data_IF_577354849752
#
_entry.id   IF_577354849752
#
_cell.length_a   1.000
_cell.length_b   1.000
_cell.length_c   1.000
_cell.angle_alpha   90.00
_cell.angle_beta   90.00
_cell.angle_gamma   90.00
#
_symmetry.space_group_name_H-M   'P 1'
#
loop_
_entity.id
_entity.type
_entity.pdbx_description
1 polymer ?
#
# COMPACT_ATOMS: atom_id res chain seq x y z
N UNK A 1 -25.17 22.02 -25.15
CA UNK A 1 -25.79 20.86 -24.24
C UNK A 1 -24.50 20.10 -24.74
N UNK A 2 -23.74 19.26 -23.93
CA UNK A 2 -22.35 18.60 -24.39
C UNK A 2 -22.79 17.21 -24.06
N UNK A 3 -23.55 16.60 -24.97
CA UNK A 3 -23.68 15.05 -25.24
C UNK A 3 -22.83 14.04 -25.06
N UNK A 4 -21.36 14.32 -24.67
CA UNK A 4 -20.00 13.65 -23.93
C UNK A 4 -20.54 13.84 -22.17
N UNK A 5 -21.45 15.06 -21.97
CA UNK A 5 -21.24 14.91 -19.96
C UNK A 5 -22.37 14.27 -19.65
N UNK A 6 -23.14 13.37 -20.62
CA UNK A 6 -24.36 12.57 -20.48
C UNK A 6 -24.13 10.82 -20.38
N UNK A 7 -22.77 10.79 -21.03
CA UNK A 7 -22.79 9.74 -22.22
C UNK A 7 -21.73 9.12 -20.68
N UNK A 8 -20.67 9.66 -20.27
CA UNK A 8 -20.09 9.49 -18.84
C UNK A 8 -20.31 9.99 -17.63
N UNK A 9 -20.22 8.95 -16.85
CA UNK A 9 -20.38 9.41 -15.18
C UNK A 9 -19.39 9.34 -14.96
N UNK A 10 -19.04 10.97 -15.07
CA UNK A 10 -17.34 11.42 -14.37
C UNK A 10 -17.82 11.27 -12.58
N UNK A 11 -18.21 11.24 -12.00
CA UNK A 11 -18.63 11.02 -10.96
C UNK A 11 -18.06 10.06 -10.26
N UNK A 12 -18.30 8.67 -11.11
CA UNK A 12 -17.98 7.79 -10.41
C UNK A 12 -16.53 7.28 -11.34
N UNK A 13 -16.44 7.75 -12.30
CA UNK A 13 -14.92 7.41 -13.07
C UNK A 13 -13.83 8.89 -12.13
N UNK A 14 -14.34 9.26 -11.54
CA UNK A 14 -13.69 10.21 -10.85
C UNK A 14 -13.07 9.45 -9.08
N UNK A 15 -14.05 8.88 -8.80
CA UNK A 15 -14.09 7.53 -7.60
C UNK A 15 -13.14 6.21 -7.80
N UNK A 16 -13.44 6.21 -8.78
CA UNK A 16 -12.37 4.85 -9.64
C UNK A 16 -11.01 5.01 -9.58
N UNK A 17 -10.69 6.15 -10.17
CA UNK A 17 -9.69 6.63 -9.84
C UNK A 17 -8.67 7.37 -8.99
N UNK A 18 -9.47 8.11 -8.16
CA UNK A 18 -9.36 8.34 -6.60
C UNK A 18 -8.83 7.03 -5.75
N UNK A 19 -9.70 6.10 -5.81
CA UNK A 19 -9.32 4.44 -5.25
C UNK A 19 -8.09 3.62 -5.70
N UNK A 20 -8.35 3.94 -7.32
CA UNK A 20 -6.87 3.26 -7.78
C UNK A 20 -5.46 3.98 -7.59
N UNK A 21 -5.81 5.60 -7.40
CA UNK A 21 -4.53 6.36 -6.92
C UNK A 21 -4.11 5.38 -5.69
N UNK A 22 -4.95 6.15 -4.65
CA UNK A 22 -4.85 5.88 -3.33
C UNK A 22 -4.02 4.04 -2.85
N UNK A 23 -5.31 3.17 -3.40
CA UNK A 23 -4.43 1.82 -3.23
C UNK A 23 -3.40 1.47 -3.68
N UNK A 24 -3.02 2.01 -5.19
CA UNK A 24 -1.62 1.62 -5.45
C UNK A 24 -0.78 2.22 -4.70
N UNK A 25 -0.73 3.60 -4.59
CA UNK A 25 0.86 4.44 -3.87
C UNK A 25 0.53 4.13 -2.45
N UNK A 26 -0.66 3.48 -2.06
CA UNK A 26 -0.67 2.80 -0.68
C UNK A 26 0.19 1.77 -0.29
N UNK A 27 -0.13 0.50 -1.30
CA UNK A 27 0.61 -0.47 -1.56
C UNK A 27 2.14 -0.50 -1.76
N UNK A 28 2.39 0.75 -2.63
CA UNK A 28 4.15 0.40 -3.08
C UNK A 28 4.49 1.65 -1.36
N UNK A 29 4.03 2.22 -0.71
CA UNK A 29 4.26 2.71 0.35
C UNK A 29 4.52 1.71 1.24
N UNK A 30 3.34 1.11 1.69
CA UNK A 30 3.68 0.18 2.89
C UNK A 30 3.90 -1.47 2.08
N UNK A 31 4.64 -1.51 0.89
CA UNK A 31 6.05 -2.13 0.59
C UNK A 31 7.18 -2.05 0.67
N UNK A 32 7.06 -0.97 0.40
CA UNK A 32 9.14 -0.12 0.93
C UNK A 32 8.99 -0.07 2.42
N UNK A 33 8.30 0.00 3.46
CA UNK A 33 8.12 -0.12 4.92
C UNK A 33 8.54 -1.54 4.85
N UNK A 34 8.15 -2.59 4.69
CA UNK A 34 8.62 -4.24 4.80
C UNK A 34 9.59 -4.34 4.51
N UNK A 35 10.02 -3.61 3.26
CA UNK A 35 11.63 -4.24 2.90
C UNK A 35 12.75 -3.24 3.46
N UNK A 36 11.99 -1.99 3.97
CA UNK A 36 12.87 -1.03 4.75
C UNK A 36 13.20 -1.60 5.52
N UNK A 37 12.31 -1.75 6.85
CA UNK A 37 12.03 -2.55 8.16
C UNK A 37 13.06 -3.84 8.26
N UNK A 38 12.90 -4.87 7.00
CA UNK A 38 13.68 -6.06 6.56
C UNK A 38 15.11 -5.97 6.43
N UNK A 39 15.50 -4.93 5.57
CA UNK A 39 16.73 -4.47 4.91
C UNK A 39 17.48 -3.78 6.30
N UNK A 40 16.80 -3.11 7.17
CA UNK A 40 17.54 -2.22 8.23
C UNK A 40 17.52 -3.38 9.44
N UNK A 41 16.49 -4.55 10.07
CA UNK A 41 16.54 -5.20 10.88
C UNK A 41 17.89 -6.06 10.57
N UNK A 42 18.38 -6.18 9.50
CA UNK A 42 19.55 -7.23 9.16
C UNK A 42 21.10 -6.75 9.30
N UNK A 43 21.11 -5.33 8.60
CA UNK A 43 21.78 -4.53 8.82
C UNK A 43 22.27 -4.06 10.63
N UNK A 44 21.31 -4.52 11.15
CA UNK A 44 21.76 -3.54 12.73
C UNK A 44 22.12 -5.07 13.20
N UNK A 45 21.28 -6.44 12.82
CA UNK A 45 21.90 -7.89 13.30
C UNK A 45 22.78 -8.27 12.53
N UNK A 46 23.93 -7.89 11.94
CA UNK A 46 24.73 -7.68 11.15
C UNK A 46 26.44 -7.29 11.81
N UNK A 47 25.78 -6.35 12.59
CA UNK A 47 26.65 -5.18 13.15
C UNK A 47 27.33 -4.07 11.80
N UNK A 48 26.53 -3.82 10.89
CA UNK A 48 26.13 -2.75 10.11
C UNK A 48 26.09 -1.57 10.24
N UNK A 49 25.21 -1.50 10.78
CA UNK A 49 24.63 -0.13 11.76
C UNK A 49 24.29 -0.57 13.18
N UNK A 50 24.34 0.67 13.31
CA UNK A 50 23.80 1.23 14.91
C UNK A 50 22.79 1.46 14.68
N UNK A 51 21.52 0.84 15.53
CA UNK A 51 20.52 0.95 15.88
C UNK A 51 19.22 -0.25 16.63
N UNK A 52 17.82 -0.03 16.82
CA UNK A 52 17.15 -0.94 17.49
C UNK A 52 16.74 -2.17 16.36
N UNK A 53 17.50 -3.57 16.52
CA UNK A 53 16.53 -4.29 15.69
C UNK A 53 15.09 -3.99 16.07
N UNK A 54 14.20 -4.19 17.67
CA UNK A 54 13.58 -4.26 17.49
C UNK A 54 12.56 -3.08 16.89
N UNK A 55 12.81 -1.75 16.56
CA UNK A 55 12.48 -0.79 16.04
C UNK A 55 12.32 -1.36 14.53
N UNK A 56 13.31 -1.28 13.79
CA UNK A 56 13.06 -1.66 12.39
C UNK A 56 12.14 -3.10 12.19
N UNK A 57 12.24 -4.12 13.28
CA UNK A 57 11.21 -5.48 12.73
C UNK A 57 9.52 -4.96 13.16
N UNK A 58 9.63 -3.56 13.59
CA UNK A 58 7.82 -3.01 14.13
C UNK A 58 7.83 -2.17 12.30
N UNK A 59 8.60 -1.88 12.10
CA UNK A 59 8.08 -0.61 11.05
C UNK A 59 8.00 -2.29 9.56
N UNK A 60 9.00 -3.51 9.90
CA UNK A 60 8.78 -4.25 8.52
C UNK A 60 7.14 -4.65 9.05
N UNK A 61 6.88 -5.45 10.76
CA UNK A 61 5.48 -5.89 10.91
C UNK A 61 4.48 -4.83 10.10
N UNK A 62 4.47 -3.33 10.33
CA UNK A 62 3.53 -2.96 10.08
C UNK A 62 3.55 -2.65 8.32
N UNK A 63 4.62 -2.64 7.51
CA UNK A 63 4.65 -2.75 6.42
C UNK A 63 3.91 -3.90 5.59
N UNK A 64 4.48 -5.17 6.51
CA UNK A 64 3.67 -6.06 5.99
C UNK A 64 1.88 -6.13 6.06
N UNK A 65 1.54 -6.47 7.29
CA UNK A 65 0.07 -5.89 7.92
C UNK A 65 -0.68 -4.55 6.88
N UNK A 66 -0.38 -3.94 6.50
CA UNK A 66 -1.38 -2.79 5.92
C UNK A 66 -0.95 -3.56 4.39
N UNK A 67 0.15 -3.81 4.03
CA UNK A 67 0.17 -4.52 2.54
C UNK A 67 -0.54 -5.77 2.44
N UNK A 68 -0.58 -6.84 3.45
CA UNK A 68 -1.99 -7.92 3.41
C UNK A 68 -3.21 -7.39 3.51
N UNK A 69 -3.46 -6.70 4.24
CA UNK A 69 -5.04 -5.99 4.28
C UNK A 69 -5.28 -4.78 2.74
N UNK A 70 -4.57 -4.25 2.16
CA UNK A 70 -4.70 -3.85 1.01
C UNK A 70 -5.06 -4.87 -0.17
N UNK A 71 -4.41 -6.28 -0.45
CA UNK A 71 -4.47 -6.77 -1.01
C UNK A 71 -5.65 -7.81 -0.66
N UNK A 72 -5.88 -7.65 0.60
CA UNK A 72 -7.49 -8.29 0.88
C UNK A 72 -8.56 -7.63 0.80
N UNK A 73 -8.24 -6.29 1.10
CA UNK A 73 -9.69 -5.42 0.41
C UNK A 73 -9.90 -5.31 -1.01
N UNK A 74 -8.02 -5.40 -1.69
CA UNK A 74 -8.58 -5.48 -3.12
C UNK A 74 -9.49 -6.96 -3.73
N UNK A 75 -8.69 -8.05 -3.15
CA UNK A 75 -9.11 -9.49 -3.71
C UNK A 75 -10.69 -9.70 -2.91
N UNK A 76 -10.77 -8.95 -2.16
CA UNK A 76 -12.77 -8.84 -1.52
C UNK A 76 -12.98 -7.96 -2.42
N UNK A 77 -13.13 -6.60 -2.99
CA UNK A 77 -13.70 -6.29 -3.93
C UNK A 77 -13.99 -6.55 -5.21
N UNK A 78 -12.86 -7.41 -6.02
CA UNK A 78 -12.94 -8.07 -7.23
C UNK A 78 -13.86 -9.41 -6.87
N UNK A 79 -14.12 -9.75 -5.55
CA UNK A 79 -15.09 -11.28 -5.50
C UNK A 79 -16.58 -10.41 -4.78
N UNK A 80 -16.53 -9.22 -4.58
CA UNK A 80 -18.15 -8.77 -4.41
C UNK A 80 -18.44 -8.51 -6.13
N UNK A 81 -19.23 -8.99 -7.00
CA UNK A 81 -20.39 -9.08 -7.94
C UNK A 81 -21.13 -8.62 -7.42
#
# INVERSE_FOLDING_TARGET
MNVFAELVAWGDLGKVVAVGLTGGVGLVVTWGLLLLGLERTQEVRSGARTGTAVGYGAVALFGALCTLALLGLGLWAITQK
#
